data_IF_893316355272
#
_entry.id   IF_893316355272
#
_cell.length_a   1.000
_cell.length_b   1.000
_cell.length_c   1.000
_cell.angle_alpha   90.00
_cell.angle_beta   90.00
_cell.angle_gamma   90.00
#
_symmetry.space_group_name_H-M   'P 1'
#
loop_
_entity.id
_entity.type
_entity.pdbx_description
1 polymer ?
#
# COMPACT_ATOMS: atom_id res chain seq x y z
N UNK A 1 -10.38 -20.21 -10.21
CA UNK A 1 -11.24 -18.80 -9.76
C UNK A 1 -9.89 -18.10 -9.76
N UNK A 2 -9.26 -17.05 -10.80
CA UNK A 2 -7.83 -16.11 -10.11
C UNK A 2 -8.68 -14.97 -8.83
N UNK A 3 -7.60 -14.69 -8.44
CA UNK A 3 -8.59 -13.87 -7.24
C UNK A 3 -7.74 -12.36 -7.56
N UNK A 4 -9.25 -11.75 -8.18
CA UNK A 4 -8.66 -10.43 -8.85
C UNK A 4 -8.49 -9.49 -7.71
N UNK A 5 -7.39 -8.43 -7.40
CA UNK A 5 -6.92 -7.69 -6.94
C UNK A 5 -6.91 -6.14 -7.50
N UNK A 6 -7.52 -4.99 -7.32
CA UNK A 6 -7.64 -3.57 -7.43
C UNK A 6 -6.16 -2.93 -7.20
N UNK A 7 -5.28 -1.99 -7.71
CA UNK A 7 -4.19 -1.45 -7.40
C UNK A 7 -4.37 -0.21 -7.43
N UNK A 8 -4.63 0.57 -6.29
CA UNK A 8 -4.70 2.28 -6.39
C UNK A 8 -3.04 3.28 -6.44
N UNK A 9 -2.47 3.83 -6.51
CA UNK A 9 -1.55 4.49 -6.97
C UNK A 9 -2.37 6.21 -6.24
N UNK A 10 -1.51 6.70 -5.60
CA UNK A 10 -2.00 8.03 -4.97
C UNK A 10 -0.57 8.86 -4.79
N UNK A 11 0.65 8.89 -4.86
CA UNK A 11 1.76 9.38 -5.47
C UNK A 11 2.44 9.36 -6.41
N UNK A 12 3.29 10.32 -7.17
CA UNK A 12 3.97 10.44 -7.95
C UNK A 12 5.32 9.22 -8.08
N UNK A 13 4.42 8.28 -8.90
CA UNK A 13 5.35 6.95 -8.40
C UNK A 13 6.06 6.56 -10.22
N UNK A 14 7.22 6.57 -10.23
CA UNK A 14 7.54 6.40 -11.58
C UNK A 14 6.96 4.84 -12.61
N UNK A 15 6.05 5.14 -13.80
CA UNK A 15 5.67 3.74 -13.92
C UNK A 15 6.16 2.70 -14.26
N UNK A 16 7.90 2.98 -14.09
CA UNK A 16 8.68 1.55 -14.13
C UNK A 16 8.51 1.12 -12.99
N UNK A 17 8.78 1.79 -11.65
CA UNK A 17 8.57 1.08 -10.81
C UNK A 17 7.65 -0.08 -10.00
N UNK A 18 6.15 0.80 -10.59
CA UNK A 18 5.22 -0.09 -10.55
C UNK A 18 4.84 -1.75 -10.18
N UNK A 19 5.64 -2.54 -11.39
CA UNK A 19 5.27 -3.78 -11.17
C UNK A 19 6.20 -4.10 -10.04
N UNK A 20 7.45 -3.76 -9.62
CA UNK A 20 8.47 -3.98 -8.54
C UNK A 20 7.63 -3.34 -7.07
N UNK A 21 6.80 -2.99 -7.19
CA UNK A 21 6.01 -2.22 -6.04
C UNK A 21 4.76 -3.54 -5.69
N UNK A 22 3.89 -3.24 -7.06
CA UNK A 22 3.30 -4.51 -7.10
C UNK A 22 3.10 -5.44 -6.42
N UNK A 23 4.79 -5.93 -6.75
CA UNK A 23 4.99 -7.59 -6.64
C UNK A 23 5.41 -7.48 -4.98
N UNK A 24 5.91 -6.52 -4.36
CA UNK A 24 6.25 -6.46 -3.15
C UNK A 24 5.02 -6.45 -1.98
N UNK A 25 3.81 -5.69 -3.10
CA UNK A 25 3.25 -5.60 -2.00
C UNK A 25 1.96 -6.90 -1.93
N UNK A 26 2.01 -7.37 -3.13
CA UNK A 26 1.50 -9.16 -3.06
C UNK A 26 2.31 -9.83 -2.35
N UNK A 27 3.77 -10.10 -2.26
CA UNK A 27 4.82 -11.28 -1.45
C UNK A 27 4.08 -10.45 -0.21
N UNK A 28 4.26 -9.28 0.44
CA UNK A 28 3.74 -8.88 1.56
C UNK A 28 2.43 -9.58 2.01
N UNK A 29 1.51 -9.18 1.16
CA UNK A 29 0.07 -9.54 1.92
C UNK A 29 -0.11 -11.75 1.78
N UNK A 30 0.91 -12.17 1.26
CA UNK A 30 1.23 -13.34 1.12
C UNK A 30 1.76 -13.76 2.07
N UNK A 31 2.67 -13.09 3.01
CA UNK A 31 3.76 -13.40 3.96
C UNK A 31 2.48 -13.28 5.02
N UNK A 32 2.08 -11.76 5.51
CA UNK A 32 1.04 -12.17 6.21
C UNK A 32 -0.46 -12.70 6.23
N UNK A 33 -0.52 -13.66 5.30
CA UNK A 33 -2.06 -14.28 4.88
C UNK A 33 -2.59 -13.67 4.68
N UNK A 34 -2.73 -12.33 4.18
CA UNK A 34 -3.94 -11.64 3.68
C UNK A 34 -4.90 -11.81 2.64
N UNK A 35 -6.09 -11.46 2.63
CA UNK A 35 -6.06 -11.79 1.15
C UNK A 35 -7.36 -10.45 0.69
N UNK A 36 -6.65 -9.58 0.22
CA UNK A 36 -7.00 -8.38 -0.40
C UNK A 36 -8.23 -8.54 -1.34
N UNK A 37 -8.49 -7.57 -1.50
CA UNK A 37 -9.61 -7.44 -2.75
C UNK A 37 -9.10 -6.13 -3.62
N UNK A 38 -8.29 -5.27 -2.44
CA UNK A 38 -7.81 -3.75 -2.88
C UNK A 38 -6.01 -3.94 -1.99
N UNK A 39 -5.23 -2.86 -2.94
CA UNK A 39 -3.84 -2.62 -2.31
C UNK A 39 -3.90 -0.88 -3.09
N UNK A 40 -3.58 -0.27 -1.95
CA UNK A 40 -3.38 1.73 -1.87
C UNK A 40 -1.73 1.38 -1.61
N UNK A 41 -1.02 1.53 -3.09
CA UNK A 41 0.32 1.89 -2.99
C UNK A 41 0.44 3.81 -2.27
N UNK A 42 0.89 3.96 -1.41
CA UNK A 42 0.82 5.91 -1.00
C UNK A 42 1.87 6.38 -1.88
N UNK A 43 2.72 5.73 -1.79
CA UNK A 43 4.07 6.33 -2.33
C UNK A 43 5.12 5.61 -2.48
N UNK A 44 6.35 5.80 -3.69
CA UNK A 44 7.42 4.76 -4.04
C UNK A 44 8.15 4.78 -2.50
N UNK A 45 9.28 3.48 -2.23
CA UNK A 45 10.21 3.41 -1.56
C UNK A 45 10.97 4.98 -1.16
N UNK A 46 10.98 5.27 0.13
CA UNK A 46 11.65 6.45 1.25
C UNK A 46 12.18 6.59 2.14
N UNK A 47 12.97 7.10 2.76
CA UNK A 47 13.63 6.76 4.02
C UNK A 47 12.85 8.08 5.28
N UNK A 48 12.27 8.98 4.67
CA UNK A 48 11.96 9.86 5.29
C UNK A 48 10.13 9.47 6.18
N UNK A 49 10.02 10.00 7.77
CA UNK A 49 9.09 10.43 7.98
C UNK A 49 8.64 11.27 8.64
N UNK A 50 7.19 11.15 9.00
CA UNK A 50 6.98 12.97 10.07
C UNK A 50 6.58 11.95 11.53
N UNK A 51 7.81 12.45 12.54
CA UNK A 51 7.59 12.10 13.51
C UNK A 51 7.06 13.40 14.38
N UNK A 52 6.25 13.94 14.99
CA UNK A 52 5.61 14.99 16.25
C UNK A 52 5.32 16.03 15.43
N UNK A 53 4.87 15.50 14.08
CA UNK A 53 4.89 17.04 12.67
C UNK A 53 5.92 17.29 12.27
N UNK A 54 7.13 16.61 12.60
CA UNK A 54 8.64 17.04 11.93
C UNK A 54 8.68 15.99 10.64
N UNK A 55 9.04 16.58 9.56
CA UNK A 55 9.52 15.66 8.38
C UNK A 55 11.33 15.39 8.57
N UNK A 56 11.50 13.96 8.67
CA UNK A 56 12.74 13.48 9.50
C UNK A 56 13.30 12.40 8.60
N UNK A 57 14.21 12.21 8.43
CA UNK A 57 15.04 10.65 8.04
C UNK A 57 14.10 9.84 9.30
N UNK A 58 13.68 8.63 8.49
CA UNK A 58 13.02 7.48 9.30
C UNK A 58 14.06 6.78 10.15
N UNK A 59 14.30 6.52 11.35
CA UNK A 59 15.48 5.54 12.00
C UNK A 59 15.32 4.29 12.01
N UNK A 60 14.22 3.61 11.08
CA UNK A 60 13.97 2.80 10.68
C UNK A 60 14.54 2.04 8.93
N UNK A 61 14.65 3.25 8.33
CA UNK A 61 15.01 3.31 7.10
C UNK A 61 14.08 3.56 5.67
N UNK A 62 14.98 2.86 4.71
CA UNK A 62 14.16 2.39 3.27
C UNK A 62 12.16 1.72 3.89
N UNK A 63 11.11 2.52 3.76
CA UNK A 63 10.09 1.84 3.63
C UNK A 63 9.05 2.12 3.03
N UNK A 64 7.94 2.19 2.52
CA UNK A 64 6.98 2.30 1.47
C UNK A 64 5.66 2.07 2.34
N UNK A 65 4.55 3.01 2.04
CA UNK A 65 3.23 2.24 2.70
C UNK A 65 2.39 1.53 2.23
N UNK A 66 1.69 0.68 2.18
CA UNK A 66 0.83 0.21 1.53
C UNK A 66 -0.40 -0.81 2.27
N UNK A 67 -1.94 -0.19 2.09
CA UNK A 67 -2.95 -0.45 2.57
C UNK A 67 -3.35 -1.76 1.83
N UNK A 68 -3.83 -2.56 2.69
CA UNK A 68 -4.66 -3.72 2.42
C UNK A 68 -6.45 -3.75 2.47
N UNK A 69 -7.12 -4.00 2.06
CA UNK A 69 -8.59 -3.76 1.91
C UNK A 69 -9.20 -4.94 1.63
N UNK A 70 -9.69 -5.82 2.42
CA UNK A 70 -10.47 -7.03 1.71
C UNK A 70 -12.14 -6.88 1.70
N UNK A 71 -12.52 -7.43 1.28
CA UNK A 71 -14.09 -7.17 0.69
C UNK A 71 -15.20 -6.39 1.59
N UNK A 72 -15.16 -6.82 3.33
CA UNK A 72 -15.71 -6.66 3.94
C UNK A 72 -15.78 -4.62 4.17
N UNK A 73 -14.56 -4.41 4.27
CA UNK A 73 -13.58 -2.79 4.49
C UNK A 73 -14.05 -1.94 3.53
N UNK A 74 -14.15 -3.10 2.12
CA UNK A 74 -14.23 -2.10 0.84
C UNK A 74 -16.74 -1.88 0.83
N UNK A 75 -16.88 -2.66 1.18
CA UNK A 75 -18.72 -2.92 1.50
C UNK A 75 -18.32 -1.67 2.23
N UNK A 76 -18.21 -1.13 3.16
CA UNK A 76 -17.92 -0.38 4.41
C UNK A 76 -18.19 1.00 3.94
N UNK A 77 -17.03 1.19 2.90
CA UNK A 77 -16.68 2.44 2.81
C UNK A 77 -18.12 3.69 2.15
N UNK A 78 -19.22 2.32 1.65
CA UNK A 78 -20.26 3.67 1.66
C UNK A 78 -21.69 3.71 2.55
N UNK A 79 -21.23 3.13 4.34
CA UNK A 79 -21.53 3.20 5.33
C UNK A 79 -21.63 4.77 5.71
N UNK A 80 -20.43 5.83 5.48
CA UNK A 80 -20.15 6.68 6.13
C UNK A 80 -20.58 8.31 4.90
N UNK A 81 -21.85 8.47 4.57
CA UNK A 81 -22.11 9.19 3.84
C UNK A 81 -23.09 9.95 4.85
#
# INVERSE_FOLDING_TARGET
>A
MANLVKFYIMGTIPTRRLPQLMALAYQTANDLHLHPKAVLIWSDIHDTTSILGTYQKDPKGLHLTICFKDAEQLAKQHAYR
#
